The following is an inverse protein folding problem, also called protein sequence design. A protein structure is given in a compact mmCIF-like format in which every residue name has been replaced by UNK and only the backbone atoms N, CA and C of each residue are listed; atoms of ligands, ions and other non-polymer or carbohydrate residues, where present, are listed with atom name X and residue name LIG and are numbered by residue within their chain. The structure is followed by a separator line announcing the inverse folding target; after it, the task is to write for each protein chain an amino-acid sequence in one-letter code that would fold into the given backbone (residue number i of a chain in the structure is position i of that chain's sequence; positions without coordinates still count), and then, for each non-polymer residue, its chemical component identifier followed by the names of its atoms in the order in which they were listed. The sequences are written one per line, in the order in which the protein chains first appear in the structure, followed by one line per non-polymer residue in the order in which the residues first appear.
data_IF_289138099225
#
_entry.id   IF_289138099225
#
_cell.length_a   1.000
_cell.length_b   1.000
_cell.length_c   1.000
_cell.angle_alpha   90.00
_cell.angle_beta   90.00
_cell.angle_gamma   90.00
#
_symmetry.space_group_name_H-M   'P 1'
#
loop_
_entity.id
_entity.type
_entity.pdbx_description
1 polymer ?
#
# COMPACT_ATOMS: atom_id res chain seq x y z
N UNK A 1 22.76 45.05 -33.31
CA UNK A 1 24.21 44.57 -34.18
C UNK A 1 24.57 43.73 -32.55
N UNK A 2 24.61 42.53 -32.82
CA UNK A 2 25.92 41.19 -32.38
C UNK A 2 27.57 41.17 -32.48
N UNK A 3 27.61 40.88 -32.06
CA UNK A 3 28.87 39.44 -32.21
C UNK A 3 28.95 39.40 -30.66
N UNK A 4 29.17 38.00 -29.73
CA UNK A 4 28.97 36.55 -30.82
C UNK A 4 30.52 36.21 -30.68
N UNK A 5 30.46 34.76 -30.21
CA UNK A 5 31.82 33.79 -29.88
C UNK A 5 32.16 33.39 -28.31
N UNK A 6 31.76 32.28 -27.71
CA UNK A 6 31.72 30.91 -28.44
C UNK A 6 32.07 30.10 -27.97
N UNK A 7 32.14 28.61 -27.52
CA UNK A 7 32.38 27.21 -27.60
C UNK A 7 32.90 26.69 -26.05
N UNK A 8 32.97 25.71 -24.92
CA UNK A 8 32.43 24.52 -25.14
C UNK A 8 33.27 23.49 -25.28
N UNK A 9 32.68 22.74 -23.69
CA UNK A 9 33.98 21.65 -23.38
C UNK A 9 32.76 20.74 -22.18
N UNK A 10 31.50 20.22 -22.14
CA UNK A 10 31.64 18.65 -22.64
C UNK A 10 33.13 17.80 -21.34
N UNK A 11 32.31 16.55 -21.14
CA UNK A 11 33.01 15.78 -20.09
C UNK A 11 33.76 15.90 -18.90
N UNK A 12 32.57 15.45 -17.77
CA UNK A 12 32.66 14.28 -16.56
C UNK A 12 31.43 13.70 -15.87
N UNK A 13 31.06 12.67 -16.91
CA UNK A 13 30.64 11.41 -16.65
C UNK A 13 31.97 10.14 -16.43
N UNK A 14 32.08 9.80 -15.15
CA UNK A 14 32.81 8.34 -14.73
C UNK A 14 32.89 8.30 -13.35
N UNK A 15 32.31 7.94 -12.96
CA UNK A 15 31.93 6.24 -12.00
C UNK A 15 33.24 6.55 -10.75
N UNK A 16 32.28 6.74 -9.30
CA UNK A 16 33.02 6.11 -8.27
C UNK A 16 32.50 4.95 -7.28
N UNK A 17 32.82 3.66 -7.66
CA UNK A 17 32.50 2.61 -6.63
C UNK A 17 32.65 1.68 -7.16
N UNK A 18 33.99 0.77 -7.41
CA UNK A 18 33.70 -0.23 -5.59
C UNK A 18 34.81 -0.03 -4.87
N UNK A 19 35.32 -1.29 -4.11
CA UNK A 19 34.95 -2.17 -3.53
C UNK A 19 35.43 -2.80 -2.03
N UNK A 20 34.97 -3.42 -1.32
CA UNK A 20 35.83 -4.05 0.27
C UNK A 20 36.20 -5.41 -0.25
N UNK A 21 37.61 -5.70 -0.30
CA UNK A 21 38.17 -7.18 -0.22
C UNK A 21 38.99 -7.01 1.08
N UNK A 22 38.81 -8.73 1.88
CA UNK A 22 39.63 -8.61 2.93
C UNK A 22 40.01 -9.56 2.26
N UNK A 23 41.79 -9.59 2.09
CA UNK A 23 42.66 -10.80 2.03
C UNK A 23 42.33 -11.52 3.11
N UNK A 24 42.53 -13.05 2.65
CA UNK A 24 44.41 -13.82 2.68
C UNK A 24 44.71 -14.87 2.03
N UNK A 25 45.69 -15.50 1.29
CA UNK A 25 46.04 -16.27 0.79
C UNK A 25 46.06 -17.59 1.34
N UNK A 26 45.81 -18.87 1.23
CA UNK A 26 46.38 -20.11 1.90
C UNK A 26 46.86 -20.84 0.19
N UNK A 27 48.10 -21.61 -0.42
CA UNK A 27 48.44 -22.05 -1.29
C UNK A 27 48.20 -23.76 -0.72
N UNK A 28 47.79 -24.33 -1.65
CA UNK A 28 48.67 -25.61 -1.64
C UNK A 28 48.51 -26.76 -2.55
N UNK A 29 49.55 -27.18 -3.52
CA UNK A 29 49.78 -27.17 -5.35
C UNK A 29 49.70 -28.93 -4.72
N UNK A 30 48.90 -29.60 -5.25
CA UNK A 30 49.23 -30.55 -5.78
C UNK A 30 48.43 -30.98 -7.60
N UNK A 31 49.49 -31.92 -8.24
CA UNK A 31 49.02 -31.96 -9.30
C UNK A 31 48.14 -33.48 -9.93
N UNK A 32 47.99 -33.28 -11.21
CA UNK A 32 47.60 -34.34 -11.91
C UNK A 32 46.18 -33.90 -12.85
N UNK A 33 47.02 -33.74 -14.48
CA UNK A 33 46.66 -34.66 -15.63
C UNK A 33 44.49 -34.44 -16.02
N UNK A 34 44.08 -33.93 -16.92
CA UNK A 34 42.99 -34.60 -17.34
C UNK A 34 42.45 -33.46 -18.53
N UNK A 35 42.36 -33.38 -19.74
CA UNK A 35 41.68 -33.54 -20.89
C UNK A 35 39.88 -33.10 -20.76
N UNK A 36 39.65 -31.86 -21.07
CA UNK A 36 39.80 -31.83 -23.00
C UNK A 36 38.46 -32.54 -23.23
N UNK A 37 37.11 -31.60 -23.83
CA UNK A 37 36.34 -31.81 -25.12
C UNK A 37 34.92 -31.66 -25.19
N UNK A 38 34.83 -30.40 -25.27
CA UNK A 38 33.22 -30.10 -25.88
C UNK A 38 33.37 -30.16 -27.58
N UNK A 39 32.31 -31.31 -28.09
CA UNK A 39 31.67 -30.76 -29.40
C UNK A 39 30.72 -31.69 -29.57
N UNK A 40 29.22 -30.74 -29.85
CA UNK A 40 28.25 -31.14 -30.74
C UNK A 40 28.05 -32.51 -31.27
N UNK A 41 26.77 -32.62 -31.29
CA UNK A 41 25.77 -33.32 -32.43
C UNK A 41 24.36 -33.55 -32.96
N UNK A 42 24.05 -32.68 -33.75
CA UNK A 42 22.52 -32.66 -33.76
C UNK A 42 22.41 -34.52 -33.95
N UNK A 43 21.31 -35.33 -33.61
CA UNK A 43 20.08 -35.76 -34.08
C UNK A 43 18.43 -35.76 -34.34
N UNK A 44 18.00 -36.54 -35.16
CA UNK A 44 16.64 -36.42 -35.65
C UNK A 44 15.17 -37.48 -34.74
N UNK A 45 14.50 -36.57 -34.86
CA UNK A 45 12.83 -37.30 -35.42
C UNK A 45 12.57 -38.51 -35.04
N UNK A 46 12.08 -39.07 -34.26
CA UNK A 46 11.41 -40.38 -34.32
C UNK A 46 10.01 -40.22 -33.11
N UNK A 47 9.24 -41.05 -33.98
CA UNK A 47 7.82 -41.17 -33.69
C UNK A 47 7.20 -42.23 -32.54
N UNK A 48 6.77 -41.86 -31.23
CA UNK A 48 5.89 -42.79 -30.61
C UNK A 48 5.27 -42.46 -29.22
N UNK A 49 4.35 -42.97 -28.81
CA UNK A 49 3.10 -42.06 -27.99
C UNK A 49 2.95 -42.78 -26.59
N UNK A 50 2.57 -41.65 -25.14
CA UNK A 50 1.67 -42.29 -24.08
C UNK A 50 2.61 -42.40 -22.82
N UNK A 51 2.61 -41.42 -21.74
CA UNK A 51 3.25 -41.92 -20.87
C UNK A 51 3.18 -40.58 -20.29
N UNK A 52 2.06 -40.37 -19.19
CA UNK A 52 1.44 -39.81 -17.96
C UNK A 52 2.26 -38.47 -17.62
N UNK A 53 2.31 -37.44 -17.95
CA UNK A 53 2.19 -36.44 -16.92
C UNK A 53 1.40 -36.18 -15.95
N UNK A 54 2.12 -36.34 -15.15
CA UNK A 54 1.41 -36.06 -13.67
C UNK A 54 1.44 -34.58 -13.52
N UNK A 55 0.16 -33.86 -13.69
CA UNK A 55 0.22 -32.84 -13.61
C UNK A 55 0.26 -32.19 -11.74
N UNK A 56 1.45 -32.40 -11.48
CA UNK A 56 1.64 -32.12 -9.69
C UNK A 56 1.30 -30.85 -9.74
N UNK A 57 0.53 -30.17 -9.12
CA UNK A 57 0.37 -29.64 -7.87
C UNK A 57 -0.40 -27.81 -9.02
N UNK A 58 -1.94 -27.60 -9.09
CA UNK A 58 -2.73 -26.46 -8.96
C UNK A 58 -3.21 -27.04 -7.39
N UNK A 59 -2.54 -26.99 -6.17
CA UNK A 59 -3.57 -26.98 -4.93
C UNK A 59 -4.79 -25.90 -5.55
N UNK A 60 -6.19 -26.21 -5.25
CA UNK A 60 -7.05 -25.37 -5.34
C UNK A 60 -7.07 -24.47 -4.38
N UNK A 61 -6.97 -23.03 -4.55
CA UNK A 61 -6.93 -22.06 -3.84
C UNK A 61 -7.99 -21.99 -2.51
N UNK A 62 -7.17 -22.26 -2.01
CA UNK A 62 -7.94 -22.84 -0.11
C UNK A 62 -8.70 -22.02 0.16
N UNK A 63 -10.54 -22.67 0.34
CA UNK A 63 -11.58 -21.53 0.17
C UNK A 63 -11.40 -20.70 0.95
N UNK A 64 -10.68 -20.41 2.29
CA UNK A 64 -10.75 -19.86 3.73
C UNK A 64 -10.13 -18.68 3.30
N UNK A 65 -9.65 -17.76 1.82
CA UNK A 65 -8.93 -16.85 1.57
C UNK A 65 -9.48 -15.72 0.30
N UNK A 66 -10.78 -15.70 0.99
CA UNK A 66 -11.61 -14.72 -0.29
C UNK A 66 -11.79 -13.56 1.04
N UNK A 67 -11.13 -12.77 0.53
CA UNK A 67 -11.31 -10.98 0.93
C UNK A 67 -12.74 -10.39 0.80
N UNK A 68 -13.25 -9.67 1.66
CA UNK A 68 -14.42 -9.25 1.56
C UNK A 68 -15.10 -7.44 2.00
N UNK A 69 -15.31 -7.05 1.07
CA UNK A 69 -15.38 -5.65 0.99
C UNK A 69 -16.60 -5.05 2.01
N UNK A 70 -16.67 -4.60 3.34
CA UNK A 70 -17.57 -3.86 4.11
C UNK A 70 -17.45 -2.40 4.21
N UNK A 71 -18.40 -2.12 4.19
CA UNK A 71 -18.34 -0.11 4.64
C UNK A 71 -19.25 -0.14 5.85
N UNK A 72 -19.05 0.73 6.23
CA UNK A 72 -20.20 1.35 7.33
C UNK A 72 -19.73 2.28 7.89
N UNK A 73 -21.04 2.85 7.50
CA UNK A 73 -21.40 4.79 7.69
C UNK A 73 -22.35 4.99 9.12
N UNK A 74 -21.16 5.96 9.57
CA UNK A 74 -21.62 6.27 11.04
C UNK A 74 -22.24 7.91 10.63
N UNK A 75 -23.03 8.72 11.59
CA UNK A 75 -23.40 9.75 11.60
C UNK A 75 -22.72 10.62 12.68
N UNK A 76 -22.47 11.82 12.37
CA UNK A 76 -22.21 12.53 13.98
C UNK A 76 -22.51 13.37 14.26
N UNK A 77 -23.28 13.60 15.47
CA UNK A 77 -24.41 14.45 16.03
C UNK A 77 -23.67 15.73 16.41
N UNK A 78 -23.25 16.47 15.45
CA UNK A 78 -23.13 18.07 15.61
C UNK A 78 -24.07 18.64 16.04
N UNK A 79 -25.25 18.55 16.19
CA UNK A 79 -26.38 19.15 16.19
C UNK A 79 -26.80 19.16 17.92
N UNK A 80 -26.13 17.94 18.32
CA UNK A 80 -26.14 17.96 19.97
C UNK A 80 -24.94 18.80 20.49
N UNK A 81 -24.09 19.16 19.96
CA UNK A 81 -22.64 19.37 20.97
C UNK A 81 -21.88 20.31 19.32
N UNK A 82 -22.85 21.48 19.42
CA UNK A 82 -22.25 22.36 18.05
C UNK A 82 -20.95 23.13 18.28
N UNK A 83 -19.93 23.35 19.62
CA UNK A 83 -18.97 23.78 20.19
C UNK A 83 -17.45 22.44 20.13
N UNK A 84 -18.14 21.48 19.97
CA UNK A 84 -17.38 20.19 19.98
C UNK A 84 -16.67 19.86 18.22
N UNK A 85 -15.47 19.79 18.67
CA UNK A 85 -14.89 19.47 17.46
C UNK A 85 -14.35 17.85 17.34
N UNK A 86 -15.52 17.49 16.67
CA UNK A 86 -15.18 15.78 16.41
C UNK A 86 -13.63 15.32 15.69
N UNK A 87 -13.71 16.39 14.35
CA UNK A 87 -12.80 16.01 14.23
C UNK A 87 -11.09 16.00 14.13
N UNK A 88 -10.94 17.33 15.02
CA UNK A 88 -9.69 17.07 15.41
C UNK A 88 -9.70 16.26 16.20
N UNK A 89 -10.45 15.84 17.40
CA UNK A 89 -10.34 14.52 18.41
C UNK A 89 -9.86 13.32 17.97
N UNK A 90 -10.33 13.20 16.81
CA UNK A 90 -10.64 11.45 16.13
C UNK A 90 -9.62 11.60 15.13
N UNK A 91 -8.60 12.54 14.77
CA UNK A 91 -7.44 12.55 14.10
C UNK A 91 -6.47 13.01 15.17
N UNK A 92 -6.48 13.67 16.33
CA UNK A 92 -5.30 13.52 17.27
C UNK A 92 -4.31 14.66 16.35
N UNK A 93 -3.42 14.75 17.13
CA UNK A 93 -1.92 15.43 16.93
C UNK A 93 -1.13 15.20 15.66
N UNK A 94 -1.62 15.38 14.57
CA UNK A 94 -0.78 14.53 13.56
C UNK A 94 -1.61 13.70 12.52
N UNK A 95 -2.73 13.34 13.17
CA UNK A 95 -3.44 12.39 12.83
C UNK A 95 -3.21 11.11 13.39
N UNK A 96 -2.38 11.07 13.89
CA UNK A 96 -1.85 9.63 14.91
C UNK A 96 -3.31 8.82 15.67
N UNK A 97 -3.94 9.65 16.35
CA UNK A 97 -4.97 9.15 17.18
C UNK A 97 -5.72 7.97 15.66
N UNK A 98 -6.69 8.36 14.86
CA UNK A 98 -7.46 7.95 13.42
C UNK A 98 -6.24 6.37 13.05
N UNK A 99 -4.59 6.96 12.79
CA UNK A 99 -3.81 6.19 12.32
C UNK A 99 -3.86 4.86 12.84
N UNK A 100 -3.78 5.30 14.31
CA UNK A 100 -3.13 4.22 15.33
C UNK A 100 -5.07 3.28 15.18
N UNK A 101 -5.96 3.51 15.36
CA UNK A 101 -7.48 3.43 15.53
C UNK A 101 -7.57 2.17 13.47
N UNK A 102 -7.21 2.85 12.13
CA UNK A 102 -6.79 1.87 11.54
C UNK A 102 -5.72 0.49 11.88
N UNK A 103 -4.15 1.52 12.03
CA UNK A 103 -3.57 0.32 12.07
C UNK A 103 -4.23 -0.99 12.87
N UNK A 104 -4.86 -1.12 14.05
CA UNK A 104 -5.12 -2.09 15.14
C UNK A 104 -5.85 -2.64 14.29
N UNK A 105 -7.62 -2.22 14.19
CA UNK A 105 -8.51 -2.27 13.47
C UNK A 105 -8.35 -3.52 11.87
N UNK A 106 -7.41 -2.85 11.22
CA UNK A 106 -7.27 -3.21 9.52
C UNK A 106 -8.15 -2.76 8.70
N UNK A 107 -9.16 -1.37 9.58
CA UNK A 107 -9.87 -1.18 8.63
C UNK A 107 -9.44 0.32 7.83
N UNK A 108 -9.94 0.84 7.35
CA UNK A 108 -10.11 2.33 6.30
C UNK A 108 -11.23 3.16 7.14
N UNK A 109 -10.14 4.58 7.24
CA UNK A 109 -11.35 5.39 8.23
C UNK A 109 -11.60 6.62 7.60
N UNK A 110 -12.83 7.22 6.75
CA UNK A 110 -12.66 8.57 6.35
C UNK A 110 -13.89 9.25 6.36
N UNK A 111 -13.10 10.48 6.57
CA UNK A 111 -14.38 11.29 7.50
C UNK A 111 -14.85 13.05 6.05
N UNK A 112 -16.37 12.40 5.78
CA UNK A 112 -17.30 12.98 4.78
C UNK A 112 -17.59 14.02 5.36
N UNK A 113 -18.85 14.53 4.70
CA UNK A 113 -19.89 15.17 5.26
C UNK A 113 -18.98 17.12 4.76
N UNK A 114 -20.20 17.54 5.47
CA UNK A 114 -20.10 19.22 5.69
C UNK A 114 -19.17 19.40 7.14
N UNK A 115 -18.19 19.96 6.85
CA UNK A 115 -17.17 20.31 7.81
C UNK A 115 -16.08 19.54 8.23
N UNK A 116 -16.19 18.91 7.06
CA UNK A 116 -14.55 17.51 7.41
C UNK A 116 -13.55 18.49 6.52
N UNK A 117 -13.50 19.61 6.54
CA UNK A 117 -12.31 20.69 5.78
C UNK A 117 -12.51 21.49 6.91
N UNK A 118 -11.44 21.82 7.56
CA UNK A 118 -11.34 22.84 8.73
C UNK A 118 -10.96 24.04 7.99
N UNK A 119 -11.24 24.51 6.78
CA UNK A 119 -11.41 26.26 6.52
C UNK A 119 -12.85 25.82 5.74
N UNK A 120 -14.04 26.62 5.79
CA UNK A 120 -15.13 26.71 5.57
C UNK A 120 -15.16 27.28 3.86
N UNK A 121 -14.70 28.48 3.97
CA UNK A 121 -14.31 28.98 2.51
C UNK A 121 -13.54 28.30 1.45
N UNK A 122 -12.85 27.17 1.54
CA UNK A 122 -12.23 26.30 1.14
C UNK A 122 -12.98 25.13 0.83
N UNK A 123 -14.05 24.56 1.61
CA UNK A 123 -15.35 23.77 1.20
C UNK A 123 -16.02 24.35 0.33
N UNK A 124 -16.60 25.53 0.45
CA UNK A 124 -17.57 25.79 -0.80
C UNK A 124 -16.87 25.87 -2.04
N UNK A 125 -15.63 26.70 -1.77
CA UNK A 125 -15.05 26.47 -3.39
C UNK A 125 -14.80 25.23 -3.92
N UNK A 126 -14.87 24.16 -3.25
CA UNK A 126 -14.11 22.71 -3.87
C UNK A 126 -15.89 21.79 -3.85
N UNK A 127 -16.55 22.34 -3.52
CA UNK A 127 -18.44 21.84 -3.41
C UNK A 127 -18.59 22.17 -5.26
N UNK A 128 -19.23 21.01 -5.54
CA UNK A 128 -19.46 20.91 -6.57
C UNK A 128 -18.46 19.88 -7.39
N UNK A 129 -16.86 20.20 -7.34
CA UNK A 129 -15.91 19.36 -7.62
C UNK A 129 -16.74 17.88 -7.95
N UNK A 130 -15.74 17.29 -9.24
CA UNK A 130 -15.97 15.29 -9.22
C UNK A 130 -15.04 14.89 -7.56
N UNK A 131 -15.83 14.44 -6.73
CA UNK A 131 -14.97 13.82 -5.48
C UNK A 131 -15.33 14.73 -4.49
N UNK A 132 -15.85 15.65 -4.55
CA UNK A 132 -16.50 16.40 -3.25
C UNK A 132 -17.73 16.37 -2.57
N UNK A 133 -18.67 15.95 -3.89
CA UNK A 133 -20.15 16.03 -3.98
C UNK A 133 -20.54 15.16 -2.33
N UNK A 134 -19.41 14.81 -1.80
CA UNK A 134 -19.60 14.36 -0.32
C UNK A 134 -20.07 15.57 0.56
N UNK A 135 -19.59 16.84 0.03
CA UNK A 135 -19.76 18.16 1.15
C UNK A 135 -21.20 18.52 0.96
N UNK A 136 -22.33 17.63 0.27
CA UNK A 136 -23.67 18.28 0.59
C UNK A 136 -24.08 17.64 1.76
N UNK A 137 -23.44 16.19 2.00
CA UNK A 137 -23.99 15.26 2.97
C UNK A 137 -23.34 16.01 4.25
N UNK A 138 -24.34 15.72 5.75
CA UNK A 138 -24.16 16.11 7.00
C UNK A 138 -22.40 15.28 7.57
N UNK A 139 -22.36 16.02 8.49
CA UNK A 139 -20.81 15.32 8.67
C UNK A 139 -20.96 13.23 9.23
N UNK A 140 -20.43 12.91 8.42
CA UNK A 140 -20.03 10.94 8.38
C UNK A 140 -18.99 10.48 8.57
N UNK A 141 -18.60 10.01 9.07
CA UNK A 141 -17.85 8.36 8.94
C UNK A 141 -18.11 7.37 8.00
N UNK A 142 -16.75 7.21 7.53
CA UNK A 142 -17.28 5.83 6.41
C UNK A 142 -16.02 4.76 6.97
N UNK A 143 -16.49 3.94 7.28
CA UNK A 143 -15.11 2.65 8.10
C UNK A 143 -15.29 1.57 6.60
N UNK A 144 -14.39 1.73 5.86
CA UNK A 144 -13.98 0.62 4.96
C UNK A 144 -13.23 -0.73 5.59
N UNK A 145 -14.21 -2.13 5.40
CA UNK A 145 -13.03 -2.81 5.79
C UNK A 145 -12.93 -4.26 4.77
N UNK A 146 -11.42 -4.09 4.28
CA UNK A 146 -11.34 -5.19 2.97
C UNK A 146 -10.53 -6.21 3.59
N UNK A 147 -11.44 -7.20 4.03
CA UNK A 147 -10.22 -8.23 5.33
C UNK A 147 -10.82 -9.55 5.22
N UNK A 148 -10.90 -11.02 5.51
CA UNK A 148 -10.85 -12.16 5.18
C UNK A 148 -12.84 -12.10 6.11
N UNK A 149 -13.60 -12.65 5.22
CA UNK A 149 -14.91 -13.21 5.83
C UNK A 149 -15.49 -13.33 7.30
N UNK A 150 -14.30 -14.22 7.63
CA UNK A 150 -14.41 -15.13 9.36
C UNK A 150 -13.80 -13.51 10.08
N UNK A 151 -13.46 -12.52 9.50
CA UNK A 151 -12.86 -11.43 10.47
C UNK A 151 -13.62 -9.96 10.47
N UNK A 152 -14.14 -10.10 9.47
CA UNK A 152 -14.50 -8.15 8.75
C UNK A 152 -15.64 -8.23 9.37
N UNK A 153 -16.84 -8.36 9.88
CA UNK A 153 -17.87 -7.95 10.65
C UNK A 153 -16.94 -7.69 12.37
N UNK A 154 -16.23 -8.80 12.46
CA UNK A 154 -15.71 -8.33 14.04
C UNK A 154 -14.66 -7.30 14.09
N UNK A 155 -13.93 -7.19 12.80
CA UNK A 155 -12.84 -6.04 12.81
C UNK A 155 -13.56 -4.52 12.57
N UNK A 156 -14.75 -4.57 12.12
CA UNK A 156 -15.39 -3.47 11.49
C UNK A 156 -16.40 -3.19 12.65
N UNK A 157 -16.82 -4.02 13.76
CA UNK A 157 -17.48 -3.95 15.07
C UNK A 157 -16.80 -3.20 15.69
N UNK A 158 -15.30 -3.70 15.99
CA UNK A 158 -14.11 -2.76 16.91
C UNK A 158 -13.82 -1.43 16.67
N UNK A 159 -13.77 -1.49 15.51
CA UNK A 159 -13.43 -0.33 14.62
C UNK A 159 -14.98 1.21 15.04
N UNK A 160 -16.02 0.42 14.64
CA UNK A 160 -16.99 1.36 15.06
C UNK A 160 -17.15 1.82 16.89
N UNK A 161 -17.06 0.40 17.19
CA UNK A 161 -16.65 1.13 18.95
C UNK A 161 -15.73 1.53 19.67
N UNK A 162 -15.23 1.62 19.01
CA UNK A 162 -13.80 2.37 19.28
C UNK A 162 -13.65 4.39 18.69
N UNK A 163 -14.33 4.86 17.52
CA UNK A 163 -14.98 5.76 17.07
C UNK A 163 -15.75 6.10 17.62
N UNK A 164 -17.27 5.48 18.05
CA UNK A 164 -18.49 6.20 19.16
C UNK A 164 -17.42 6.30 19.80
N UNK A 165 -16.90 5.73 20.92
CA UNK A 165 -15.95 6.31 21.61
C UNK A 165 -15.71 7.89 21.79
N UNK A 166 -15.00 7.73 20.94
CA UNK A 166 -14.25 9.38 20.64
C UNK A 166 -15.37 10.23 19.82
N UNK A 167 -16.68 9.57 19.61
CA UNK A 167 -17.41 10.59 19.19
C UNK A 167 -18.13 11.64 20.70
N UNK A 168 -18.22 10.60 21.87
CA UNK A 168 -18.45 11.29 23.00
C UNK A 168 -17.83 11.76 23.98
N UNK A 169 -17.98 13.53 23.90
CA UNK A 169 -17.38 14.58 24.54
C UNK A 169 -17.08 14.13 26.00
N UNK A 170 -15.97 14.26 26.78
CA UNK A 170 -15.53 14.33 28.26
C UNK A 170 -16.05 15.26 28.46
N UNK A 171 -17.22 15.15 29.48
CA UNK A 171 -18.31 16.18 30.30
C UNK A 171 -17.35 16.43 31.57
#
# INVERSE_FOLDING_TARGET
MMANQGFGDLDRLRHRSPSPMASSNLMSNVSGTGLGGWNSLTQERLSGPLGMTMDWQGAPASPSSYTVKRILRLEIPVDTYPNFNFVGRLLGPRGNSLKRVEATTGCRVYIRGKGSIKDPDKEEKLRGRPGYEHLNDPLHILIEADLPANIVDTRLRQAQEIIEELLKPVV
#
